data_IF_021289377934
#
_entry.id   IF_021289377934
#
_cell.length_a   1.000
_cell.length_b   1.000
_cell.length_c   1.000
_cell.angle_alpha   90.00
_cell.angle_beta   90.00
_cell.angle_gamma   90.00
#
_symmetry.space_group_name_H-M   'P 1'
#
loop_
_entity.id
_entity.type
_entity.pdbx_description
1 polymer ?
#
# COMPACT_ATOMS: atom_id res chain seq x y z
N UNK A 1 13.15 -6.12 2.34
CA UNK A 1 11.34 -6.54 2.98
C UNK A 1 11.18 -6.10 4.00
N UNK A 2 12.61 -6.40 5.02
CA UNK A 2 12.45 -5.86 6.08
C UNK A 2 12.55 -4.58 6.30
N UNK A 3 13.26 -3.83 5.74
CA UNK A 3 13.12 -2.35 5.86
C UNK A 3 11.42 -1.52 5.61
N UNK A 4 10.98 -2.47 4.54
CA UNK A 4 9.57 -1.88 4.46
C UNK A 4 9.03 -2.39 5.52
N UNK A 5 8.98 -3.24 6.47
CA UNK A 5 8.29 -3.64 7.63
C UNK A 5 8.22 -2.55 9.03
N UNK A 6 9.96 -2.23 8.84
CA UNK A 6 10.44 -0.94 10.08
C UNK A 6 9.84 0.03 9.79
N UNK A 7 9.62 0.44 8.16
CA UNK A 7 9.13 1.85 7.84
C UNK A 7 7.56 2.14 8.26
N UNK A 8 6.90 0.69 8.19
CA UNK A 8 5.37 0.46 8.37
C UNK A 8 5.14 0.69 10.19
N UNK A 9 6.20 0.02 10.38
CA UNK A 9 6.13 0.20 12.07
C UNK A 9 5.69 1.56 12.72
N UNK A 10 6.48 2.82 12.43
CA UNK A 10 6.15 4.20 12.69
C UNK A 10 4.57 4.28 12.46
N UNK A 11 3.34 3.69 12.11
CA UNK A 11 2.48 4.33 11.76
C UNK A 11 1.48 3.43 12.50
N UNK A 12 0.19 3.91 12.81
CA UNK A 12 -1.01 2.98 13.22
C UNK A 12 -1.47 1.98 12.53
N UNK A 13 -1.93 1.02 12.77
CA UNK A 13 -2.21 -0.14 11.61
C UNK A 13 -3.35 0.31 10.93
N UNK A 14 -3.90 1.13 10.93
CA UNK A 14 -5.03 1.83 9.63
C UNK A 14 -4.17 2.45 8.76
N UNK A 15 -3.92 3.12 9.04
CA UNK A 15 -2.08 3.87 8.29
C UNK A 15 -1.69 2.98 7.40
N UNK A 16 -1.26 1.70 8.37
CA UNK A 16 -0.03 0.90 7.29
C UNK A 16 -1.05 0.08 6.47
N UNK A 17 -2.39 -0.76 6.47
CA UNK A 17 -3.14 -1.28 6.09
C UNK A 17 -3.38 -0.34 4.88
N UNK A 18 -3.83 1.36 4.44
CA UNK A 18 -3.88 1.96 3.82
C UNK A 18 -2.62 2.41 2.76
N UNK A 19 -1.53 2.38 3.30
CA UNK A 19 -0.14 2.18 3.04
C UNK A 19 -0.13 1.42 1.89
N UNK A 20 -0.38 -0.02 2.49
CA UNK A 20 0.20 -1.29 1.84
C UNK A 20 -1.26 -1.27 0.82
N UNK A 21 -2.52 -0.90 0.38
CA UNK A 21 -2.86 -0.98 -0.27
C UNK A 21 -2.71 0.08 -1.65
N UNK A 22 -2.39 1.07 -1.12
CA UNK A 22 -1.32 2.15 -2.34
C UNK A 22 -0.26 1.25 -3.49
N UNK A 23 0.61 0.67 -2.39
CA UNK A 23 1.95 0.12 -2.89
C UNK A 23 1.45 -1.36 -3.91
N UNK A 24 0.80 -2.25 -3.30
CA UNK A 24 -0.42 -2.97 -4.61
C UNK A 24 -0.56 -2.77 -5.75
N UNK A 25 -1.55 -1.61 -5.44
CA UNK A 25 -1.94 -0.96 -6.58
C UNK A 25 -0.81 -0.13 -7.02
N UNK A 26 -0.03 0.42 -6.99
CA UNK A 26 0.93 0.92 -7.60
C UNK A 26 2.12 -0.12 -8.58
N UNK A 27 2.29 -1.39 -7.74
CA UNK A 27 2.89 -2.06 -8.44
C UNK A 27 2.46 -3.30 -9.15
N UNK A 28 1.20 -3.17 -9.02
CA UNK A 28 0.20 -3.62 -9.96
C UNK A 28 0.12 -3.05 -11.29
N UNK A 29 0.36 -1.72 -11.07
CA UNK A 29 -0.18 -1.27 -12.57
C UNK A 29 1.05 -0.18 -13.07
N UNK A 30 2.16 -0.66 -12.53
CA UNK A 30 3.88 0.00 -12.95
C UNK A 30 4.35 -0.34 -14.56
N UNK A 31 4.11 -1.47 -15.00
CA UNK A 31 4.09 -1.50 -16.11
C UNK A 31 3.28 -1.07 -17.45
N UNK A 32 2.03 -0.23 -16.75
CA UNK A 32 1.47 0.35 -17.75
C UNK A 32 1.88 2.21 -17.55
N UNK A 33 3.04 2.15 -16.41
CA UNK A 33 2.96 4.29 -16.47
C UNK A 33 3.88 4.57 -17.47
N UNK A 34 4.31 4.13 -18.37
CA UNK A 34 5.22 4.81 -19.42
C UNK A 34 3.67 5.02 -20.53
N UNK A 35 2.44 4.29 -20.72
CA UNK A 35 1.72 4.35 -21.75
C UNK A 35 0.95 5.43 -21.66
N UNK A 36 0.07 5.75 -20.28
CA UNK A 36 -0.53 6.52 -20.60
C UNK A 36 -0.25 8.31 -19.74
N UNK A 37 1.05 8.67 -19.61
CA UNK A 37 1.20 9.99 -19.07
C UNK A 37 0.73 10.18 -17.86
N UNK A 38 0.06 9.02 -17.25
CA UNK A 38 -0.76 9.67 -15.92
C UNK A 38 0.29 9.26 -14.90
N UNK A 39 -0.22 9.86 -13.84
CA UNK A 39 0.69 9.75 -12.67
C UNK A 39 -0.58 8.80 -12.10
N UNK A 40 0.57 7.51 -12.05
CA UNK A 40 -0.42 6.72 -11.23
C UNK A 40 -1.12 6.83 -9.74
N UNK A 41 -0.61 8.07 -9.01
CA UNK A 41 -0.80 8.22 -7.82
C UNK A 41 -2.82 9.21 -8.20
N UNK A 42 -2.36 9.58 -8.96
CA UNK A 42 -3.68 10.38 -9.12
C UNK A 42 -4.97 9.29 -9.46
N UNK A 43 -4.72 8.39 -10.69
CA UNK A 43 -5.83 7.23 -10.47
C UNK A 43 -5.96 6.26 -9.14
N UNK A 44 -4.86 6.13 -8.35
CA UNK A 44 -4.51 5.02 -6.96
C UNK A 44 -5.04 5.76 -6.26
N UNK A 45 -5.11 7.40 -6.19
CA UNK A 45 -5.53 8.31 -4.55
C UNK A 45 -6.77 9.29 -5.32
N UNK A 46 -7.80 8.54 -5.96
CA UNK A 46 -9.01 9.17 -6.10
C UNK A 46 -8.76 10.07 -5.62
N UNK A 47 -8.85 10.25 -4.31
CA UNK A 47 -8.77 11.20 -2.84
C UNK A 47 -7.44 11.71 -2.70
N UNK A 48 -6.50 12.71 -2.56
CA UNK A 48 -5.71 13.14 -2.19
C UNK A 48 -5.35 12.16 -0.62
N UNK A 49 -4.73 11.65 -0.54
CA UNK A 49 -4.23 10.96 0.54
C UNK A 49 -3.88 11.69 1.66
N UNK A 50 -3.64 11.17 2.76
CA UNK A 50 -2.86 11.99 4.28
C UNK A 50 -1.78 12.13 3.49
N UNK A 51 -0.68 13.31 3.88
CA UNK A 51 0.01 13.63 3.33
C UNK A 51 1.42 13.09 3.96
N UNK A 52 0.72 12.09 5.37
CA UNK A 52 1.91 11.40 5.37
C UNK A 52 1.84 10.31 5.39
N UNK A 53 0.93 9.42 4.81
CA UNK A 53 0.85 8.49 3.48
C UNK A 53 0.72 8.65 2.36
N UNK A 54 1.05 9.81 2.15
CA UNK A 54 1.56 9.53 0.66
C UNK A 54 3.15 9.55 0.76
N UNK A 55 3.60 10.50 1.65
CA UNK A 55 5.35 10.03 1.90
C UNK A 55 5.69 9.10 2.05
N UNK A 56 5.39 7.81 3.02
CA UNK A 56 5.59 6.75 3.24
C UNK A 56 5.56 6.13 2.46
N UNK A 57 4.20 6.39 0.87
CA UNK A 57 4.41 5.47 -0.14
C UNK A 57 5.44 5.74 -1.16
N UNK A 58 5.77 6.58 -1.13
CA UNK A 58 6.81 6.94 -2.03
C UNK A 58 8.02 6.05 -1.27
N UNK A 59 8.11 6.87 -0.32
CA UNK A 59 9.62 6.27 0.82
C UNK A 59 9.74 4.53 0.13
N UNK A 60 9.03 3.85 0.48
CA UNK A 60 8.73 2.38 0.73
C UNK A 60 8.90 1.92 -1.22
N UNK A 61 7.90 2.86 -2.13
CA UNK A 61 8.02 2.60 -3.46
C UNK A 61 10.08 2.55 -3.81
N UNK A 62 10.59 3.59 -3.37
CA UNK A 62 12.11 3.84 -3.42
C UNK A 62 12.63 2.75 -2.78
N UNK A 63 12.64 2.01 -1.59
CA UNK A 63 13.00 1.22 -1.09
C UNK A 63 12.67 -0.41 -2.05
N UNK A 64 11.58 -0.92 -2.42
CA UNK A 64 11.29 -1.42 -2.63
C UNK A 64 12.30 -1.53 -4.13
N UNK A 65 12.11 -0.43 -5.12
CA UNK A 65 12.99 -0.50 -6.44
C UNK A 65 14.63 -0.26 -6.20
N UNK A 66 15.14 0.18 -5.20
CA UNK A 66 16.31 0.15 -4.42
C UNK A 66 16.86 -1.34 -4.68
N UNK A 67 15.78 -2.26 -4.19
CA UNK A 67 16.42 -3.25 -3.43
C UNK A 67 16.41 -4.20 -4.99
N UNK A 68 15.27 -4.12 -5.71
CA UNK A 68 15.14 -4.91 -7.31
C UNK A 68 16.83 -3.83 -8.14
N UNK A 69 17.21 -2.98 -7.86
CA UNK A 69 17.85 -2.41 -8.67
C UNK A 69 17.47 -2.01 -9.86
N UNK A 70 16.16 -1.58 -9.74
CA UNK A 70 16.09 -0.99 -11.27
C UNK A 70 13.92 -0.64 -10.76
N UNK A 71 13.67 0.56 -11.37
CA UNK A 71 12.53 1.10 -11.04
C UNK A 71 11.48 -0.04 -11.26
N UNK A 72 9.97 0.06 -10.65
CA UNK A 72 8.98 -1.04 -11.33
C UNK A 72 8.51 -0.66 -12.22
N UNK A 73 8.51 -0.16 -13.16
CA UNK A 73 8.60 0.04 -14.81
C UNK A 73 8.99 -1.09 -15.54
N UNK A 74 10.17 -1.52 -15.02
CA UNK A 74 10.83 -2.71 -15.55
C UNK A 74 11.06 -4.00 -14.86
N UNK A 75 9.87 -4.10 -13.84
CA UNK A 75 10.02 -5.65 -13.09
C UNK A 75 9.28 -6.42 -14.38
N UNK A 76 9.77 -7.49 -14.77
CA UNK A 76 8.81 -8.45 -15.25
C UNK A 76 7.85 -8.75 -14.17
N UNK A 77 6.82 -9.71 -15.16
CA UNK A 77 5.51 -9.66 -14.42
C UNK A 77 5.88 -10.78 -13.29
N UNK A 78 6.72 -11.62 -12.93
CA UNK A 78 6.76 -12.24 -12.26
C UNK A 78 7.57 -11.72 -10.80
N UNK A 79 8.52 -10.76 -10.98
CA UNK A 79 8.83 -9.83 -10.33
C UNK A 79 7.94 -8.83 -9.72
N UNK A 80 7.19 -8.49 -10.11
CA UNK A 80 5.70 -7.40 -9.77
C UNK A 80 4.77 -8.40 -8.96
N UNK A 81 4.54 -9.57 -9.23
CA UNK A 81 3.86 -10.68 -8.65
C UNK A 81 4.44 -10.92 -7.26
N UNK A 82 5.83 -10.99 -7.44
CA UNK A 82 6.72 -11.37 -6.21
C UNK A 82 6.62 -10.30 -4.97
N UNK A 83 7.00 -8.75 -5.59
CA UNK A 83 6.66 -8.33 -4.47
C UNK A 83 5.52 -7.87 -3.98
N UNK A 84 4.39 -7.72 -4.95
CA UNK A 84 2.78 -8.02 -4.44
C UNK A 84 2.67 -9.05 -3.22
N UNK A 85 3.09 -10.47 -3.28
CA UNK A 85 2.76 -10.86 -2.58
C UNK A 85 3.64 -10.74 -1.19
N UNK A 86 4.70 -10.28 -1.17
CA UNK A 86 4.93 -9.93 -0.02
C UNK A 86 5.14 -8.94 0.64
N UNK A 87 4.26 -7.63 -0.05
CA UNK A 87 3.08 -6.60 0.81
C UNK A 87 1.81 -7.17 1.25
N UNK A 88 1.52 -8.33 0.66
CA UNK A 88 0.06 -9.38 1.09
C UNK A 88 0.42 -10.00 2.34
N UNK A 89 1.42 -10.69 2.55
CA UNK A 89 2.10 -11.04 3.70
C UNK A 89 2.39 -9.88 5.02
N UNK A 90 2.62 -9.18 4.45
CA UNK A 90 3.17 -7.91 5.48
C UNK A 90 1.23 -7.94 5.75
N UNK A 91 1.28 -7.33 5.10
CA UNK A 91 -0.94 -6.88 5.17
C UNK A 91 -1.64 -7.74 6.55
N UNK A 92 -1.11 -9.32 5.94
CA UNK A 92 -1.80 -10.33 6.88
C UNK A 92 -0.96 -10.17 7.98
N UNK A 93 0.40 -10.08 8.48
CA UNK A 93 1.09 -9.81 9.76
C UNK A 93 -0.14 -8.19 10.56
N UNK A 94 -0.51 -7.55 10.17
CA UNK A 94 -1.24 -6.46 10.53
C UNK A 94 -2.67 -7.27 11.48
N UNK A 95 -2.40 -7.79 12.58
CA UNK A 95 -3.34 -8.38 13.01
C UNK A 95 -3.98 -7.11 14.13
N UNK A 96 -4.97 -6.44 13.90
CA UNK A 96 -5.99 -5.81 14.73
C UNK A 96 -7.18 -6.58 14.59
N UNK A 97 -7.36 -7.35 16.23
CA UNK A 97 -8.81 -7.33 16.47
C UNK A 97 -9.67 -6.21 16.69
N UNK A 98 -10.43 -5.97 15.63
CA UNK A 98 -11.62 -5.08 15.72
C UNK A 98 -11.54 -4.39 16.99
N UNK A 99 -11.17 -2.79 17.57
CA UNK A 99 -11.47 -2.32 18.76
C UNK A 99 -13.08 -2.75 18.86
N UNK A 100 -13.36 -2.75 20.39
CA UNK A 100 -14.66 -2.19 20.74
C UNK A 100 -15.51 -1.00 19.94
N UNK A 101 -14.61 0.03 20.29
CA UNK A 101 -15.12 1.02 19.22
C UNK A 101 -15.30 0.75 17.10
N UNK A 102 -14.68 0.19 16.88
CA UNK A 102 -14.90 -0.59 15.60
C UNK A 102 -16.03 -1.10 15.49
N UNK A 103 -15.86 -2.50 16.89
CA UNK A 103 -17.74 -3.37 16.22
C UNK A 103 -18.84 -2.38 16.67
N UNK A 104 -18.84 -1.53 17.90
CA UNK A 104 -20.22 -0.76 18.26
C UNK A 104 -20.18 0.38 17.04
N UNK A 105 -19.41 1.29 16.26
CA UNK A 105 -19.30 2.20 15.02
C UNK A 105 -20.09 0.80 13.83
N UNK A 106 -19.65 -0.29 13.61
CA UNK A 106 -20.08 -0.96 12.20
C UNK A 106 -21.78 -1.28 13.13
N UNK A 107 -22.35 -1.93 13.91
CA UNK A 107 -23.28 -2.14 14.76
C UNK A 107 -24.25 -0.73 14.31
N UNK A 108 -23.95 0.46 14.83
CA UNK A 108 -24.53 1.12 14.87
C UNK A 108 -24.95 1.47 13.25
N UNK A 109 -23.89 1.35 12.12
CA UNK A 109 -24.12 1.97 10.79
C UNK A 109 -25.14 0.78 10.39
N UNK A 110 -25.10 -0.79 10.48
CA UNK A 110 -25.94 -1.78 10.04
C UNK A 110 -27.18 -1.93 10.27
N UNK A 111 -27.61 -0.68 11.63
CA UNK A 111 -29.07 -0.76 12.30
C UNK A 111 -29.58 0.77 11.72
N UNK A 112 -29.07 1.29 11.02
CA UNK A 112 -29.50 2.43 10.02
C UNK A 112 -29.82 2.02 8.32
N UNK A 113 -29.73 1.11 8.26
CA UNK A 113 -30.15 0.36 6.73
C UNK A 113 -31.82 -0.23 7.14
#
# INVERSE_FOLDING_TARGET
MEKVRAHLSEFPSSQRREILYFLVRYFKQSHHLEKAGKNVFDDVFARTPDPKIYDATLAIISIVEASYGKPANQFDGRTSYKVIDQLTEIDREIDDEPSQNDLERASAFFQKI
#
